data_IF_396755212740
#
_entry.id   IF_396755212740
#
_cell.length_a   1.000
_cell.length_b   1.000
_cell.length_c   1.000
_cell.angle_alpha   90.00
_cell.angle_beta   90.00
_cell.angle_gamma   90.00
#
_symmetry.space_group_name_H-M   'P 1'
#
loop_
_entity.id
_entity.type
_entity.pdbx_description
1 polymer ?
#
# COMPACT_ATOMS: atom_id res chain seq x y z
N UNK A 1 18.13 -3.17 -0.99
CA UNK A 1 18.11 -1.92 -0.75
C UNK A 1 16.61 -1.51 -0.81
N UNK A 2 16.31 -0.49 0.02
CA UNK A 2 15.05 -0.01 0.43
C UNK A 2 15.41 1.63 -0.19
N UNK A 3 14.34 1.17 -1.35
CA UNK A 3 14.09 2.78 -2.12
C UNK A 3 13.44 3.64 -1.29
N UNK A 4 14.21 4.21 -0.10
CA UNK A 4 13.29 5.22 0.75
C UNK A 4 13.81 6.15 0.14
N UNK A 5 12.04 6.87 -0.53
CA UNK A 5 12.31 8.56 -0.38
C UNK A 5 12.45 8.49 1.15
N UNK A 6 13.06 9.39 1.98
CA UNK A 6 13.29 9.07 2.99
C UNK A 6 12.03 9.80 3.86
N UNK A 7 11.37 10.59 3.27
CA UNK A 7 9.94 11.25 3.93
C UNK A 7 8.87 10.83 3.43
N UNK A 8 8.55 9.53 2.70
CA UNK A 8 7.40 8.64 2.07
C UNK A 8 7.51 7.22 2.94
N UNK A 9 7.11 6.61 3.93
CA UNK A 9 6.95 4.92 4.34
C UNK A 9 5.89 4.56 3.88
N UNK A 10 5.85 3.33 3.19
CA UNK A 10 4.67 2.35 3.06
C UNK A 10 4.78 1.16 3.15
N UNK A 11 4.06 0.45 4.44
CA UNK A 11 4.44 -0.75 5.11
C UNK A 11 3.08 -1.40 4.65
N UNK A 12 3.25 -2.86 4.92
CA UNK A 12 1.90 -2.97 4.76
C UNK A 12 1.40 -4.70 5.60
N UNK A 13 0.08 -4.42 5.99
CA UNK A 13 -0.18 -5.22 7.17
C UNK A 13 -0.71 -6.74 6.04
N UNK A 14 -0.17 -7.63 6.39
CA UNK A 14 -0.65 -8.73 5.62
C UNK A 14 -1.86 -9.61 6.63
N UNK A 15 -1.34 -9.31 7.93
CA UNK A 15 -1.85 -10.58 9.01
C UNK A 15 -3.51 -10.15 9.21
N UNK A 16 -4.25 -9.39 8.45
CA UNK A 16 -5.62 -9.31 8.18
C UNK A 16 -5.96 -9.31 6.30
N UNK A 17 -5.32 -9.31 6.16
CA UNK A 17 -5.72 -9.30 4.42
C UNK A 17 -5.26 -8.45 3.86
N UNK A 18 -3.92 -7.74 3.88
CA UNK A 18 -3.08 -6.85 3.84
C UNK A 18 -3.70 -5.43 3.48
N UNK A 19 -3.47 -4.81 4.08
CA UNK A 19 -3.81 -3.22 4.49
C UNK A 19 -2.41 -2.24 3.95
N UNK A 20 -2.24 -1.46 3.76
CA UNK A 20 -1.14 -0.61 3.17
C UNK A 20 -1.30 0.67 4.74
N UNK A 21 -0.16 0.68 4.21
CA UNK A 21 -0.25 1.80 5.85
C UNK A 21 0.93 2.62 5.49
N UNK A 22 0.51 3.81 5.45
CA UNK A 22 1.12 4.98 4.55
C UNK A 22 1.75 6.14 5.33
N UNK A 23 2.84 6.57 5.67
CA UNK A 23 2.93 8.23 6.11
C UNK A 23 3.83 8.67 5.41
N UNK A 24 3.90 9.75 5.07
CA UNK A 24 4.14 11.06 4.37
C UNK A 24 4.77 12.54 5.20
N UNK A 25 6.03 12.12 5.36
CA UNK A 25 6.83 13.39 6.19
C UNK A 25 7.28 14.27 5.31
N UNK A 26 7.06 13.77 3.85
CA UNK A 26 7.53 14.83 3.01
C UNK A 26 6.54 16.43 2.71
N UNK A 27 7.27 17.58 2.22
CA UNK A 27 6.99 18.63 1.63
C UNK A 27 5.77 18.29 0.95
N UNK A 28 5.43 17.71 0.15
CA UNK A 28 4.40 17.62 -0.97
C UNK A 28 3.72 16.13 -0.72
N UNK A 29 2.43 16.59 -1.03
CA UNK A 29 1.28 15.41 -0.68
C UNK A 29 1.80 13.99 -2.04
N UNK A 30 1.73 13.00 -1.48
CA UNK A 30 1.70 12.01 -2.38
C UNK A 30 0.06 11.59 -2.43
N UNK A 31 -0.49 11.58 -3.83
CA UNK A 31 -1.80 11.25 -4.57
C UNK A 31 -1.18 9.67 -4.90
N UNK A 32 -2.58 9.11 -4.67
CA UNK A 32 -2.74 7.48 -5.69
C UNK A 32 -3.94 7.20 -5.49
N UNK A 33 -4.24 6.98 -6.72
CA UNK A 33 -5.93 6.62 -7.39
C UNK A 33 -6.48 8.27 -7.03
N UNK A 34 -7.77 8.18 -6.38
CA UNK A 34 -8.30 9.12 -5.43
C UNK A 34 -8.01 10.07 -4.07
N UNK A 35 -6.96 9.20 -3.78
CA UNK A 35 -6.54 9.74 -2.45
C UNK A 35 -5.25 10.37 -2.58
N UNK A 36 -5.32 11.19 -1.68
CA UNK A 36 -4.37 12.14 -1.37
C UNK A 36 -3.80 11.96 0.44
N UNK A 37 -2.88 11.72 0.28
CA UNK A 37 -2.13 12.15 1.85
C UNK A 37 -1.35 12.96 1.98
N UNK A 38 -1.51 13.73 3.07
CA UNK A 38 -0.88 15.38 3.17
C UNK A 38 0.35 15.22 3.57
N UNK A 39 1.10 16.17 3.41
CA UNK A 39 2.08 16.90 4.47
C UNK A 39 2.10 16.18 5.56
N UNK A 40 2.67 15.90 6.64
CA UNK A 40 3.01 14.90 7.74
C UNK A 40 1.54 14.02 8.35
N UNK A 41 0.83 13.67 7.54
CA UNK A 41 -0.26 12.71 7.52
C UNK A 41 0.83 11.35 8.15
N UNK A 42 0.24 10.78 9.15
CA UNK A 42 0.78 9.55 10.00
C UNK A 42 0.14 8.43 9.84
N UNK A 43 0.53 7.27 9.62
CA UNK A 43 -0.48 5.82 9.74
C UNK A 43 -1.45 5.83 9.16
N UNK A 44 -1.74 6.20 7.83
CA UNK A 44 -3.18 6.02 6.92
C UNK A 44 -2.91 5.05 6.40
N UNK A 45 -4.03 4.19 7.00
CA UNK A 45 -4.75 2.99 6.43
C UNK A 45 -5.40 2.74 5.18
N UNK A 46 -5.33 2.06 3.95
CA UNK A 46 -5.83 2.43 2.72
C UNK A 46 -5.62 0.65 3.25
N UNK A 47 -6.89 0.19 2.37
CA UNK A 47 -7.38 -0.93 1.81
C UNK A 47 -7.31 -1.01 -0.05
N UNK A 48 -6.92 -1.97 -0.54
CA UNK A 48 -7.18 -2.46 -1.67
C UNK A 48 -8.25 -3.50 -2.10
N UNK A 49 -9.29 -2.59 -2.43
CA UNK A 49 -10.55 -3.33 -3.07
C UNK A 49 -10.83 -3.52 -4.41
N UNK A 50 -11.41 -4.69 -4.69
CA UNK A 50 -11.51 -4.93 -6.01
C UNK A 50 -12.85 -4.63 -6.89
N UNK A 51 -13.44 -4.14 -7.97
CA UNK A 51 -14.59 -3.85 -7.99
C UNK A 51 -15.07 -4.79 -9.35
N UNK A 52 -16.52 -4.62 -9.48
CA UNK A 52 -17.07 -5.66 -9.95
C UNK A 52 -15.77 -6.27 -11.50
N UNK A 53 -15.68 -5.60 -12.39
CA UNK A 53 -14.81 -5.81 -13.45
C UNK A 53 -13.45 -6.13 -13.37
N UNK A 54 -12.78 -6.10 -12.47
CA UNK A 54 -11.65 -6.73 -11.74
C UNK A 54 -10.61 -5.63 -11.86
N UNK A 55 -11.09 -4.46 -11.59
CA UNK A 55 -10.02 -3.09 -11.40
C UNK A 55 -9.64 -3.01 -10.48
N UNK A 56 -8.88 -2.55 -9.92
CA UNK A 56 -8.10 -2.43 -8.17
C UNK A 56 -8.15 -0.91 -8.06
N UNK A 57 -8.96 -0.79 -6.67
CA UNK A 57 -9.22 0.42 -6.24
C UNK A 57 -8.71 0.73 -4.74
N UNK A 58 -8.45 1.94 -4.52
CA UNK A 58 -7.84 2.30 -2.87
C UNK A 58 -8.96 2.56 -2.19
N UNK A 59 -9.35 2.57 -0.91
CA UNK A 59 -10.09 2.86 -0.10
C UNK A 59 -9.36 3.08 1.64
N UNK A 60 -10.20 4.20 2.17
CA UNK A 60 -9.32 4.60 3.41
C UNK A 60 -10.00 3.30 4.37
N UNK A 61 -9.04 2.54 5.00
CA UNK A 61 -9.56 1.35 6.09
C UNK A 61 -9.14 2.04 7.39
N UNK A 62 -10.22 2.28 8.53
CA UNK A 62 -10.51 2.79 9.57
C UNK A 62 -9.82 1.86 11.05
N UNK A 63 -9.41 0.69 10.31
CA UNK A 63 -8.81 -0.68 11.06
C UNK A 63 -7.80 -1.54 10.52
N UNK A 64 -7.57 -2.55 11.00
CA UNK A 64 -6.94 -3.16 11.21
C UNK A 64 -6.96 -4.54 9.57
N UNK A 65 -8.25 -4.41 9.43
CA UNK A 65 -8.92 -5.38 8.81
C UNK A 65 -9.11 -5.15 7.42
N UNK A 66 -8.60 -5.90 6.06
CA UNK A 66 -9.45 -5.66 5.01
C UNK A 66 -10.62 -5.86 4.29
N UNK A 67 -11.23 -5.43 3.76
CA UNK A 67 -12.27 -4.58 2.89
C UNK A 67 -12.79 -6.11 1.83
N UNK A 68 -11.73 -6.10 1.39
CA UNK A 68 -11.48 -7.11 0.53
C UNK A 68 -10.28 -8.32 0.79
N UNK A 69 -10.20 -9.49 1.09
CA UNK A 69 -8.97 -10.53 1.07
C UNK A 69 -9.54 -11.69 -0.17
N UNK A 70 -8.48 -11.77 -0.72
CA UNK A 70 -8.53 -12.62 -2.22
C UNK A 70 -8.58 -14.02 -2.14
N UNK A 71 -9.43 -14.84 -2.69
CA UNK A 71 -9.16 -16.35 -2.59
C UNK A 71 -7.88 -16.84 -2.97
N UNK A 72 -6.81 -16.27 -3.40
CA UNK A 72 -5.41 -16.82 -3.45
C UNK A 72 -4.57 -15.78 -3.28
N UNK A 73 -3.15 -15.74 -2.93
CA UNK A 73 -2.14 -14.47 -3.56
C UNK A 73 -2.47 -13.90 -4.38
N UNK A 74 -2.49 -12.77 -4.63
CA UNK A 74 -2.67 -12.04 -5.83
C UNK A 74 -1.64 -10.52 -5.58
N UNK A 75 -0.65 -10.34 -7.20
CA UNK A 75 0.06 -9.29 -7.17
C UNK A 75 -0.45 -7.95 -6.73
N UNK A 76 0.03 -6.98 -6.49
CA UNK A 76 -0.88 -5.63 -6.69
C UNK A 76 0.09 -5.04 -7.41
N UNK A 77 -0.32 -4.11 -8.06
CA UNK A 77 0.38 -2.75 -8.24
C UNK A 77 -0.21 -1.27 -8.23
N UNK A 78 0.19 -0.37 -7.55
CA UNK A 78 -0.42 0.74 -7.52
C UNK A 78 0.76 1.68 -7.78
N UNK A 79 -0.02 3.03 -8.55
CA UNK A 79 0.81 4.18 -8.77
C UNK A 79 0.48 5.21 -8.24
N UNK A 80 1.54 6.15 -8.20
CA UNK A 80 1.23 7.16 -6.93
C UNK A 80 2.24 8.21 -7.25
N UNK A 81 1.68 9.27 -6.97
CA UNK A 81 2.84 11.18 -7.58
C UNK A 81 3.19 11.38 -6.39
N UNK A 82 4.43 11.81 -5.70
CA UNK A 82 4.90 12.63 -4.88
C UNK A 82 5.36 13.70 -5.50
N UNK A 83 4.52 14.91 -5.11
CA UNK A 83 4.97 16.15 -5.86
C UNK A 83 5.11 16.09 -7.58
N UNK A 84 6.86 16.18 -8.40
CA UNK A 84 6.54 15.92 -9.53
C UNK A 84 6.63 14.42 -10.40
N UNK A 85 7.57 13.33 -8.49
CA UNK A 85 7.73 12.05 -8.80
C UNK A 85 6.66 11.07 -8.89
N UNK A 86 6.67 10.37 -9.90
CA UNK A 86 5.81 8.86 -10.36
C UNK A 86 6.36 8.02 -9.26
N UNK A 87 5.80 7.36 -8.53
CA UNK A 87 6.08 6.45 -7.13
C UNK A 87 5.60 5.03 -7.83
N UNK A 88 5.88 3.61 -8.27
CA UNK A 88 5.19 2.59 -8.18
C UNK A 88 5.24 1.47 -7.10
N UNK A 89 3.97 0.94 -6.52
CA UNK A 89 4.12 0.56 -5.18
C UNK A 89 3.53 -1.08 -5.73
N UNK A 90 4.32 -2.12 -5.52
CA UNK A 90 4.24 -3.54 -5.80
C UNK A 90 3.96 -4.10 -4.43
N UNK A 91 2.94 -5.12 -4.52
CA UNK A 91 3.11 -5.64 -3.33
C UNK A 91 2.20 -7.46 -3.36
N UNK A 92 2.26 -8.16 -2.57
CA UNK A 92 1.23 -9.14 -2.86
C UNK A 92 0.12 -9.12 -1.39
N UNK A 93 -0.57 -9.09 -1.99
CA UNK A 93 -2.26 -9.12 -1.21
C UNK A 93 -2.84 -10.52 -1.03
N UNK A 94 -2.57 -10.89 0.19
CA UNK A 94 -2.38 -12.76 0.53
C UNK A 94 -3.78 -13.14 0.62
N UNK A 95 -3.59 -14.46 0.64
CA UNK A 95 -5.42 -14.89 1.19
C UNK A 95 -5.43 -14.58 2.44
N UNK A 96 -6.63 -15.14 2.57
CA UNK A 96 -6.72 -15.58 4.39
C UNK A 96 -5.35 -15.90 5.02
N UNK A 97 -4.69 -15.86 6.20
CA UNK A 97 -3.77 -15.96 6.50
C UNK A 97 -4.47 -16.74 8.19
N UNK A 98 -4.13 -18.02 8.24
CA UNK A 98 -4.24 -18.56 9.83
C UNK A 98 -3.61 -17.88 10.61
N UNK A 99 -4.12 -17.72 11.57
CA UNK A 99 -2.87 -16.84 12.95
C UNK A 99 -1.31 -16.90 13.31
N UNK A 100 -1.15 -18.21 13.10
CA UNK A 100 0.17 -18.73 12.98
C UNK A 100 1.37 -18.10 12.08
N UNK A 101 0.76 -17.88 10.76
CA UNK A 101 1.68 -17.36 9.57
C UNK A 101 1.65 -15.99 9.36
N UNK A 102 0.63 -15.40 10.19
CA UNK A 102 0.50 -13.77 10.34
C UNK A 102 2.09 -13.00 10.61
N UNK A 103 2.77 -13.69 11.80
CA UNK A 103 3.73 -13.18 11.92
C UNK A 103 5.47 -13.41 11.04
N UNK A 104 5.25 -14.48 10.37
CA UNK A 104 6.38 -14.32 8.98
C UNK A 104 6.14 -13.91 7.81
N UNK A 105 4.87 -13.55 7.49
CA UNK A 105 4.40 -12.76 6.61
C UNK A 105 4.06 -11.10 6.42
N UNK A 106 4.39 -10.27 7.85
CA UNK A 106 3.87 -9.24 8.08
C UNK A 106 4.38 -8.25 7.57
N UNK A 107 5.77 -8.23 7.05
CA UNK A 107 6.53 -7.38 6.12
C UNK A 107 6.97 -7.71 4.74
N UNK A 108 5.85 -7.95 3.98
CA UNK A 108 6.16 -8.05 2.60
C UNK A 108 6.69 -6.75 2.42
N UNK A 109 7.75 -6.50 2.37
CA UNK A 109 8.75 -5.48 2.30
C UNK A 109 8.59 -4.99 0.32
N UNK A 110 7.73 -3.71 -0.16
CA UNK A 110 7.80 -3.20 -0.60
C UNK A 110 8.76 -3.76 -1.77
N UNK A 111 8.56 -4.30 -3.09
CA UNK A 111 8.89 -4.79 -3.60
C UNK A 111 10.36 -4.00 -4.79
N UNK A 112 9.75 -2.97 -5.15
CA UNK A 112 10.47 -1.49 -5.50
C UNK A 112 9.63 -0.77 -5.66
N UNK A 113 10.16 1.28 -5.77
CA UNK A 113 10.09 2.09 -6.23
C UNK A 113 10.55 2.25 -6.94
N UNK A 114 9.95 2.23 -8.37
CA UNK A 114 11.13 2.97 -9.49
C UNK A 114 10.36 4.49 -9.41
N UNK A 115 11.75 5.10 -9.53
CA UNK A 115 11.85 6.19 -9.81
C UNK A 115 11.40 6.96 -11.15
N UNK A 116 10.83 7.15 -11.90
CA UNK A 116 10.70 7.70 -13.44
C UNK A 116 11.05 9.12 -13.43
N UNK A 117 12.25 10.00 -13.99
CA UNK A 117 12.16 11.28 -13.99
C UNK A 117 11.97 11.61 -15.64
N UNK A 118 10.67 11.55 -15.82
CA UNK A 118 10.30 12.08 -17.13
C UNK A 118 10.86 13.80 -16.92
#
# INVERSE_FOLDING_TARGET
MNPRVECLSIDINNCNGGILVISNLCNESFVTGNIEIKPQDKYIGLDVVKDEINKYSLIYSDGNFASYIPKQNEKINIIGVLGNQTIEIFFIKTKELWLVNCYQVSYYKLTYVLMSQQ
#
